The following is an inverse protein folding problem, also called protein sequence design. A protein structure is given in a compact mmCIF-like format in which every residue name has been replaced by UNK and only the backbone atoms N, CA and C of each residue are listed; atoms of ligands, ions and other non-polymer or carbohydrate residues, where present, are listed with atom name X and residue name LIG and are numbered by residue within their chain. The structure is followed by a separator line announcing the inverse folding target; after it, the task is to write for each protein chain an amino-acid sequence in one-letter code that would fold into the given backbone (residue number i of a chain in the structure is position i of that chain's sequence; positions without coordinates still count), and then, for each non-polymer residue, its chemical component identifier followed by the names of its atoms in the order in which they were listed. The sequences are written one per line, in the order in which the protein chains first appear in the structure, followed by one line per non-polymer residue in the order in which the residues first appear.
data_IF_970937230343
#
_entry.id   IF_970937230343
#
_cell.length_a   1.000
_cell.length_b   1.000
_cell.length_c   1.000
_cell.angle_alpha   90.00
_cell.angle_beta   90.00
_cell.angle_gamma   90.00
#
_symmetry.space_group_name_H-M   'P 1'
#
loop_
_entity.id
_entity.type
_entity.pdbx_description
1 polymer ?
2 water ?
#
# COMPACT_ATOMS: atom_id res chain seq x y z
N UNK A 2 2.25 -6.25 25.10
CA UNK A 2 1.35 -6.17 23.91
C UNK A 2 0.53 -4.89 24.04
N UNK A 3 -0.30 -4.83 25.09
CA UNK A 3 -1.04 -3.63 25.43
C UNK A 3 -0.14 -2.46 25.85
N UNK A 4 0.95 -2.73 26.57
CA UNK A 4 1.90 -1.68 26.97
C UNK A 4 2.63 -0.99 25.80
N UNK A 5 3.06 -1.79 24.82
CA UNK A 5 3.55 -1.29 23.54
C UNK A 5 2.52 -0.47 22.75
N UNK A 6 1.28 -0.97 22.64
CA UNK A 6 0.23 -0.19 21.97
C UNK A 6 0.03 1.14 22.66
N UNK A 7 -0.10 1.10 24.00
CA UNK A 7 -0.24 2.31 24.82
C UNK A 7 0.90 3.29 24.57
N UNK A 8 2.16 2.83 24.52
CA UNK A 8 3.31 3.72 24.18
C UNK A 8 3.16 4.33 22.79
N UNK A 9 2.80 3.50 21.81
CA UNK A 9 2.68 3.99 20.45
C UNK A 9 1.56 5.00 20.25
N UNK A 10 0.42 4.85 20.95
CA UNK A 10 -0.70 5.76 20.82
C UNK A 10 -0.28 7.13 21.37
N UNK A 11 0.44 7.14 22.49
CA UNK A 11 0.98 8.39 22.99
C UNK A 11 1.86 9.12 21.97
N UNK A 12 2.60 8.39 21.13
CA UNK A 12 3.52 9.01 20.15
C UNK A 12 2.94 9.34 18.80
N UNK A 13 1.96 8.54 18.36
CA UNK A 13 1.54 8.50 16.94
C UNK A 13 0.08 8.91 16.72
N UNK A 14 -0.73 8.87 17.77
CA UNK A 14 -2.13 9.19 17.63
C UNK A 14 -2.29 10.70 17.53
N UNK A 15 -2.77 11.18 16.39
CA UNK A 15 -3.00 12.61 16.23
C UNK A 15 -4.45 13.05 16.54
N UNK A 16 -5.47 12.31 16.07
CA UNK A 16 -6.85 12.62 16.49
C UNK A 16 -7.67 11.31 16.50
N UNK A 17 -8.82 11.27 17.17
CA UNK A 17 -9.74 10.12 17.11
C UNK A 17 -11.09 10.66 16.67
N UNK A 18 -11.86 9.83 16.00
CA UNK A 18 -13.19 10.18 15.54
C UNK A 18 -13.93 8.88 15.46
N UNK A 19 -15.18 8.92 15.04
CA UNK A 19 -16.00 7.70 15.04
C UNK A 19 -17.29 7.87 14.25
N UNK A 20 -17.89 6.72 13.92
CA UNK A 20 -19.22 6.64 13.30
C UNK A 20 -19.67 5.20 13.43
N UNK A 21 -20.82 4.95 14.09
CA UNK A 21 -21.40 3.61 14.11
C UNK A 21 -20.44 2.70 14.86
N UNK A 22 -20.10 1.54 14.29
CA UNK A 22 -19.19 0.63 14.95
C UNK A 22 -17.73 0.92 14.61
N UNK A 23 -17.45 2.09 14.03
CA UNK A 23 -16.08 2.43 13.61
C UNK A 23 -15.43 3.55 14.42
N UNK A 24 -14.22 3.32 14.97
CA UNK A 24 -13.34 4.42 15.39
C UNK A 24 -12.33 4.72 14.27
N UNK A 25 -12.17 6.00 13.97
CA UNK A 25 -11.25 6.42 12.94
C UNK A 25 -10.12 7.15 13.67
N UNK A 26 -8.87 6.73 13.44
CA UNK A 26 -7.67 7.25 14.15
C UNK A 26 -6.73 7.82 13.12
N UNK A 27 -6.15 8.99 13.41
CA UNK A 27 -5.27 9.71 12.46
C UNK A 27 -3.92 9.76 13.08
N UNK A 28 -2.91 9.49 12.27
CA UNK A 28 -1.52 9.51 12.70
C UNK A 28 -0.77 10.45 11.74
N UNK A 29 0.54 10.71 11.98
CA UNK A 29 1.25 11.42 10.91
C UNK A 29 1.38 10.52 9.68
N UNK A 30 1.55 11.13 8.49
CA UNK A 30 1.80 10.32 7.29
C UNK A 30 2.92 9.32 7.53
N UNK A 31 2.75 8.16 6.91
CA UNK A 31 3.63 7.03 7.13
C UNK A 31 3.65 6.32 8.47
N UNK A 32 2.77 6.66 9.42
CA UNK A 32 2.73 5.98 10.74
C UNK A 32 1.54 5.00 10.96
N UNK A 33 0.52 5.06 10.11
CA UNK A 33 -0.73 4.30 10.34
C UNK A 33 -0.58 2.76 10.38
N UNK A 34 0.14 2.15 9.43
CA UNK A 34 0.28 0.66 9.46
C UNK A 34 1.03 0.25 10.70
N UNK A 35 1.98 1.08 11.13
CA UNK A 35 2.78 0.79 12.30
C UNK A 35 1.96 0.79 13.60
N UNK A 36 1.14 1.83 13.76
CA UNK A 36 0.24 1.92 14.92
C UNK A 36 -0.83 0.79 14.85
N UNK A 37 -1.39 0.55 13.65
CA UNK A 37 -2.43 -0.50 13.44
C UNK A 37 -1.93 -1.93 13.79
N UNK A 38 -0.68 -2.27 13.46
CA UNK A 38 -0.19 -3.58 13.85
C UNK A 38 -0.03 -3.69 15.35
N UNK A 39 0.38 -2.60 16.01
CA UNK A 39 0.45 -2.59 17.46
C UNK A 39 -0.95 -2.73 18.09
N UNK A 40 -1.95 -2.10 17.50
CA UNK A 40 -3.32 -2.31 18.00
C UNK A 40 -3.69 -3.79 17.85
N UNK A 41 -3.33 -4.40 16.72
CA UNK A 41 -3.68 -5.81 16.46
C UNK A 41 -3.03 -6.71 17.46
N UNK A 42 -1.72 -6.55 17.59
CA UNK A 42 -0.95 -7.36 18.52
C UNK A 42 -1.40 -7.23 19.97
N UNK A 43 -2.04 -6.12 20.35
CA UNK A 43 -2.63 -5.99 21.71
C UNK A 43 -3.89 -6.86 21.86
N UNK A 44 -4.48 -7.29 20.75
CA UNK A 44 -5.73 -8.07 20.75
C UNK A 44 -6.76 -7.65 21.82
N UNK A 45 -7.27 -6.42 21.74
CA UNK A 45 -8.27 -5.98 22.70
C UNK A 45 -9.57 -6.71 22.44
N UNK A 46 -10.27 -7.11 23.51
CA UNK A 46 -11.52 -7.90 23.41
C UNK A 46 -12.58 -7.16 22.61
N UNK A 47 -12.54 -5.84 22.65
CA UNK A 47 -13.57 -5.06 21.99
C UNK A 47 -13.24 -4.66 20.54
N UNK A 48 -12.12 -5.13 20.00
CA UNK A 48 -11.70 -4.73 18.66
C UNK A 48 -11.80 -5.97 17.77
N UNK A 49 -12.54 -5.86 16.68
CA UNK A 49 -12.67 -6.97 15.70
C UNK A 49 -11.47 -6.95 14.74
N UNK A 50 -10.98 -5.77 14.43
CA UNK A 50 -9.87 -5.62 13.54
C UNK A 50 -9.67 -4.18 13.15
N UNK A 51 -8.60 -3.97 12.36
CA UNK A 51 -8.11 -2.69 11.93
C UNK A 51 -7.70 -2.79 10.48
N UNK A 52 -7.89 -1.69 9.75
CA UNK A 52 -7.23 -1.52 8.47
C UNK A 52 -6.57 -0.15 8.47
N UNK A 53 -5.33 -0.10 7.98
CA UNK A 53 -4.57 1.13 7.92
C UNK A 53 -4.43 1.62 6.47
N UNK A 54 -4.58 2.93 6.29
CA UNK A 54 -4.15 3.65 5.08
C UNK A 54 -2.76 4.21 5.33
N UNK A 55 -2.47 5.39 4.81
CA UNK A 55 -1.19 6.05 5.10
C UNK A 55 -1.19 6.77 6.47
N UNK A 56 -2.26 7.50 6.77
CA UNK A 56 -2.32 8.26 8.01
C UNK A 56 -3.66 8.13 8.73
N UNK A 57 -4.39 7.06 8.42
CA UNK A 57 -5.75 6.85 8.91
C UNK A 57 -5.85 5.37 9.29
N UNK A 58 -6.44 5.10 10.45
CA UNK A 58 -6.80 3.72 10.78
C UNK A 58 -8.29 3.58 11.02
N UNK A 59 -8.89 2.50 10.51
CA UNK A 59 -10.28 2.14 10.86
C UNK A 59 -10.24 1.03 11.80
N UNK A 60 -10.87 1.22 12.93
CA UNK A 60 -10.83 0.21 13.97
C UNK A 60 -12.24 -0.28 14.09
N UNK A 61 -12.45 -1.58 13.88
CA UNK A 61 -13.80 -2.15 14.00
C UNK A 61 -14.14 -2.56 15.43
N UNK A 62 -15.16 -1.94 16.00
CA UNK A 62 -15.60 -2.27 17.34
C UNK A 62 -16.46 -3.56 17.39
N UNK A 63 -16.32 -4.36 18.44
CA UNK A 63 -17.09 -5.56 18.63
C UNK A 63 -18.44 -5.22 19.33
N UNK A 64 -19.57 -5.42 18.63
CA UNK A 64 -20.90 -5.33 19.22
C UNK A 64 -20.88 -5.87 20.70
N UNK A 65 -21.51 -5.14 21.65
CA UNK A 65 -22.20 -3.85 21.56
C UNK A 65 -21.34 -2.61 21.84
N UNK A 66 -20.01 -2.76 21.96
CA UNK A 66 -19.13 -1.59 21.94
C UNK A 66 -19.33 -0.74 20.67
N UNK A 67 -19.38 0.57 20.83
CA UNK A 67 -19.54 1.46 19.69
C UNK A 67 -18.16 2.04 19.30
N UNK A 68 -18.05 2.59 18.11
CA UNK A 68 -16.84 3.28 17.69
C UNK A 68 -16.53 4.50 18.56
N UNK A 69 -17.56 5.20 19.04
CA UNK A 69 -17.35 6.36 19.91
C UNK A 69 -16.70 5.89 21.20
N UNK A 70 -17.07 4.73 21.70
CA UNK A 70 -16.46 4.27 22.93
C UNK A 70 -15.02 3.90 22.69
N UNK A 71 -14.73 3.22 21.57
CA UNK A 71 -13.31 2.83 21.31
C UNK A 71 -12.44 4.06 21.16
N UNK A 72 -12.93 5.03 20.36
CA UNK A 72 -12.26 6.31 20.15
C UNK A 72 -11.95 7.06 21.45
N UNK A 73 -12.92 7.20 22.34
CA UNK A 73 -12.71 7.81 23.63
C UNK A 73 -11.69 7.04 24.45
N UNK A 74 -11.72 5.72 24.42
CA UNK A 74 -10.66 4.92 25.06
C UNK A 74 -9.24 5.18 24.47
N UNK A 75 -9.10 5.10 23.14
CA UNK A 75 -7.81 5.42 22.51
C UNK A 75 -7.36 6.86 22.82
N UNK A 76 -8.31 7.79 22.83
CA UNK A 76 -8.02 9.21 23.05
C UNK A 76 -7.35 9.40 24.45
N UNK A 77 -7.92 8.75 25.47
CA UNK A 77 -7.44 8.85 26.86
C UNK A 77 -6.18 8.04 27.14
N UNK A 78 -5.65 7.37 26.13
CA UNK A 78 -4.39 6.64 26.30
C UNK A 78 -3.24 7.41 25.65
N UNK A 79 -3.54 8.56 25.05
CA UNK A 79 -2.43 9.45 24.74
C UNK A 79 -1.97 10.10 26.07
N UNK B 2 -9.89 23.57 -2.17
CA UNK B 2 -10.11 22.27 -1.47
C UNK B 2 -11.25 21.49 -2.10
N UNK B 3 -12.45 22.05 -1.98
CA UNK B 3 -13.66 21.49 -2.55
C UNK B 3 -13.73 21.58 -4.10
N UNK B 4 -13.06 22.57 -4.70
CA UNK B 4 -12.97 22.66 -6.17
C UNK B 4 -12.17 21.54 -6.80
N UNK B 5 -11.00 21.32 -6.22
CA UNK B 5 -10.15 20.19 -6.58
C UNK B 5 -10.89 18.88 -6.36
N UNK B 6 -11.53 18.73 -5.20
CA UNK B 6 -12.24 17.48 -4.98
C UNK B 6 -13.25 17.23 -6.08
N UNK B 7 -14.13 18.22 -6.30
CA UNK B 7 -15.23 18.13 -7.29
C UNK B 7 -14.75 17.94 -8.73
N UNK B 8 -13.59 18.52 -9.05
CA UNK B 8 -12.99 18.30 -10.36
C UNK B 8 -12.53 16.84 -10.48
N UNK B 9 -11.86 16.32 -9.46
CA UNK B 9 -11.41 14.92 -9.46
C UNK B 9 -12.54 13.90 -9.43
N UNK B 10 -13.61 14.17 -8.69
CA UNK B 10 -14.77 13.30 -8.80
C UNK B 10 -15.24 13.29 -10.23
N UNK B 11 -15.22 14.42 -10.91
CA UNK B 11 -15.66 14.45 -12.31
C UNK B 11 -14.83 13.54 -13.21
N UNK B 12 -13.52 13.54 -13.01
CA UNK B 12 -12.66 12.71 -13.82
C UNK B 12 -12.70 11.23 -13.44
N UNK B 13 -12.67 10.97 -12.12
CA UNK B 13 -12.26 9.68 -11.53
C UNK B 13 -13.35 8.83 -10.88
N UNK B 14 -14.50 9.42 -10.55
CA UNK B 14 -15.59 8.69 -10.00
C UNK B 14 -16.30 7.85 -11.08
N UNK B 15 -16.09 6.54 -11.03
CA UNK B 15 -16.76 5.60 -11.94
C UNK B 15 -18.15 5.18 -11.42
N UNK B 16 -18.25 4.86 -10.13
CA UNK B 16 -19.51 4.43 -9.56
C UNK B 16 -19.53 4.55 -8.03
N UNK B 17 -20.74 4.55 -7.47
CA UNK B 17 -20.90 4.64 -6.02
C UNK B 17 -21.77 3.49 -5.53
N UNK B 18 -21.83 3.32 -4.22
CA UNK B 18 -22.63 2.29 -3.59
C UNK B 18 -22.54 2.57 -2.10
N UNK B 19 -23.34 1.87 -1.31
CA UNK B 19 -23.45 2.22 0.10
C UNK B 19 -23.97 1.07 0.95
N UNK B 20 -23.65 1.08 2.23
CA UNK B 20 -24.27 0.21 3.18
C UNK B 20 -24.14 0.92 4.53
N UNK B 21 -25.25 1.21 5.20
CA UNK B 21 -25.16 1.75 6.59
C UNK B 21 -24.49 3.12 6.51
N UNK B 22 -23.51 3.35 7.37
CA UNK B 22 -22.75 4.64 7.43
C UNK B 22 -21.59 4.74 6.38
N UNK B 23 -21.58 3.83 5.40
CA UNK B 23 -20.47 3.72 4.48
C UNK B 23 -20.84 4.00 3.05
N UNK B 24 -20.00 4.81 2.40
CA UNK B 24 -20.10 5.01 0.96
C UNK B 24 -18.92 4.29 0.31
N UNK B 25 -19.18 3.51 -0.75
CA UNK B 25 -18.11 2.85 -1.50
C UNK B 25 -17.96 3.56 -2.84
N UNK B 26 -16.79 4.12 -3.11
CA UNK B 26 -16.53 4.79 -4.37
C UNK B 26 -15.59 3.96 -5.19
N UNK B 27 -15.88 3.81 -6.48
CA UNK B 27 -15.00 3.11 -7.45
C UNK B 27 -14.35 4.12 -8.38
N UNK B 28 -13.08 3.91 -8.67
CA UNK B 28 -12.32 4.74 -9.60
C UNK B 28 -11.66 3.85 -10.68
N UNK B 29 -10.95 4.46 -11.66
CA UNK B 29 -10.09 3.62 -12.48
C UNK B 29 -8.91 3.07 -11.70
N UNK B 30 -8.31 1.95 -12.18
CA UNK B 30 -7.21 1.34 -11.45
C UNK B 30 -6.17 2.39 -11.16
N UNK B 31 -5.55 2.33 -9.99
CA UNK B 31 -4.51 3.30 -9.66
C UNK B 31 -4.95 4.72 -9.28
N UNK B 32 -6.25 5.03 -9.36
CA UNK B 32 -6.76 6.40 -9.07
C UNK B 32 -7.29 6.68 -7.63
N UNK B 33 -7.59 5.62 -6.86
CA UNK B 33 -8.32 5.74 -5.59
C UNK B 33 -7.58 6.50 -4.50
N UNK B 34 -6.26 6.32 -4.38
CA UNK B 34 -5.51 7.04 -3.34
C UNK B 34 -5.52 8.53 -3.58
N UNK B 35 -5.47 8.88 -4.84
CA UNK B 35 -5.37 10.24 -5.22
C UNK B 35 -6.68 11.01 -4.95
N UNK B 36 -7.78 10.41 -5.40
CA UNK B 36 -9.13 10.83 -5.13
C UNK B 36 -9.42 10.84 -3.63
N UNK B 37 -9.15 9.74 -2.93
CA UNK B 37 -9.30 9.70 -1.48
C UNK B 37 -8.60 10.85 -0.79
N UNK B 38 -7.38 11.18 -1.20
CA UNK B 38 -6.67 12.19 -0.48
C UNK B 38 -7.25 13.61 -0.78
N UNK B 39 -7.79 13.83 -1.98
CA UNK B 39 -8.51 15.08 -2.32
C UNK B 39 -9.73 15.25 -1.41
N UNK B 40 -10.54 14.21 -1.31
CA UNK B 40 -11.64 14.14 -0.34
C UNK B 40 -11.21 14.47 1.11
N UNK B 41 -10.12 13.85 1.62
CA UNK B 41 -9.58 14.14 2.95
C UNK B 41 -9.21 15.62 3.11
N UNK B 42 -8.39 16.15 2.18
CA UNK B 42 -8.01 17.56 2.23
C UNK B 42 -9.23 18.50 2.14
N UNK B 43 -10.33 18.05 1.55
CA UNK B 43 -11.52 18.91 1.48
C UNK B 43 -12.20 19.02 2.87
N UNK B 44 -11.98 18.05 3.75
CA UNK B 44 -12.44 18.09 5.15
C UNK B 44 -13.99 18.36 5.26
N UNK B 45 -14.78 17.52 4.64
CA UNK B 45 -16.24 17.66 4.71
C UNK B 45 -16.73 17.35 6.12
N UNK B 46 -17.62 18.20 6.68
CA UNK B 46 -18.19 17.92 7.99
C UNK B 46 -18.98 16.60 8.06
N UNK B 47 -19.59 16.15 6.95
CA UNK B 47 -20.32 14.86 6.91
C UNK B 47 -19.40 13.63 6.69
N UNK B 48 -18.12 13.87 6.44
CA UNK B 48 -17.13 12.76 6.33
C UNK B 48 -16.25 12.57 7.60
N UNK B 49 -16.17 11.35 8.12
CA UNK B 49 -15.27 11.06 9.23
C UNK B 49 -13.83 10.69 8.80
N UNK B 50 -13.69 9.99 7.68
CA UNK B 50 -12.45 9.52 7.14
C UNK B 50 -12.64 8.63 5.92
N UNK B 51 -11.51 8.28 5.30
CA UNK B 51 -11.51 7.47 4.11
C UNK B 51 -10.38 6.46 4.17
N UNK B 52 -10.59 5.32 3.49
CA UNK B 52 -9.49 4.41 3.19
C UNK B 52 -9.61 4.00 1.75
N UNK B 53 -8.48 4.05 1.04
CA UNK B 53 -8.38 3.71 -0.37
C UNK B 53 -7.59 2.41 -0.57
N UNK B 54 -8.03 1.57 -1.51
CA UNK B 54 -7.20 0.57 -2.14
C UNK B 54 -6.86 1.09 -3.52
N UNK B 55 -6.66 0.19 -4.48
CA UNK B 55 -6.23 0.60 -5.81
C UNK B 55 -7.31 1.36 -6.57
N UNK B 56 -8.51 0.83 -6.60
CA UNK B 56 -9.62 1.42 -7.34
C UNK B 56 -10.89 1.53 -6.50
N UNK B 57 -10.76 1.46 -5.18
CA UNK B 57 -11.92 1.49 -4.28
C UNK B 57 -11.65 2.44 -3.12
N UNK B 58 -12.63 3.29 -2.81
CA UNK B 58 -12.58 4.12 -1.60
C UNK B 58 -13.76 3.84 -0.67
N UNK B 59 -13.42 3.59 0.60
CA UNK B 59 -14.41 3.53 1.69
C UNK B 59 -14.44 4.91 2.39
N UNK B 60 -15.61 5.55 2.36
CA UNK B 60 -15.83 6.81 3.04
C UNK B 60 -16.80 6.59 4.20
N UNK B 61 -16.38 7.00 5.39
CA UNK B 61 -17.14 6.81 6.60
C UNK B 61 -17.94 8.11 6.86
N UNK B 62 -19.27 8.00 6.80
CA UNK B 62 -20.17 9.14 6.99
C UNK B 62 -20.31 9.51 8.46
N UNK B 63 -20.29 10.80 8.76
CA UNK B 63 -20.56 11.30 10.09
C UNK B 63 -22.07 11.26 10.35
N UNK B 64 -22.47 10.57 11.43
CA UNK B 64 -23.87 10.53 11.89
C UNK B 64 -24.38 12.00 11.97
N UNK B 65 -25.62 12.27 11.47
CA UNK B 65 -26.57 11.24 11.01
C UNK B 65 -26.63 10.95 9.55
N UNK B 66 -25.71 11.50 8.76
CA UNK B 66 -25.67 11.29 7.30
C UNK B 66 -25.42 9.81 7.03
N UNK B 67 -26.09 9.24 6.03
CA UNK B 67 -25.94 7.79 5.79
C UNK B 67 -24.91 7.67 4.69
N UNK B 68 -24.49 6.44 4.41
CA UNK B 68 -23.66 6.16 3.26
C UNK B 68 -24.34 6.47 1.94
N UNK B 69 -25.64 6.19 1.85
CA UNK B 69 -26.42 6.56 0.66
C UNK B 69 -26.47 8.08 0.42
N UNK B 70 -26.68 8.87 1.47
CA UNK B 70 -26.67 10.36 1.36
C UNK B 70 -25.28 10.90 0.98
N UNK B 71 -24.26 10.20 1.46
CA UNK B 71 -22.89 10.60 1.17
C UNK B 71 -22.54 10.25 -0.26
N UNK B 72 -22.84 9.01 -0.66
CA UNK B 72 -22.75 8.61 -2.10
C UNK B 72 -23.54 9.51 -3.08
N UNK B 73 -24.77 9.92 -2.73
CA UNK B 73 -25.56 10.82 -3.59
C UNK B 73 -24.90 12.19 -3.74
N UNK B 74 -24.42 12.69 -2.62
CA UNK B 74 -23.60 13.91 -2.62
C UNK B 74 -22.40 13.82 -3.55
N UNK B 75 -21.61 12.74 -3.47
CA UNK B 75 -20.44 12.60 -4.35
C UNK B 75 -20.84 12.51 -5.86
N UNK B 76 -21.92 11.84 -6.17
CA UNK B 76 -22.34 11.80 -7.56
C UNK B 76 -22.78 13.16 -8.12
N UNK B 77 -23.57 13.91 -7.38
CA UNK B 77 -24.06 15.18 -7.92
C UNK B 77 -22.92 16.21 -8.05
N UNK B 78 -21.67 15.79 -7.94
CA UNK B 78 -20.60 16.76 -7.93
C UNK B 78 -19.74 16.63 -9.19
N UNK B 79 -19.79 15.45 -9.83
CA UNK B 79 -19.17 15.20 -11.14
C UNK B 79 -19.56 16.21 -12.24
N UNK C 2 -14.42 -16.83 -11.93
CA UNK C 2 -14.68 -15.62 -11.06
C UNK C 2 -15.01 -16.06 -9.63
N UNK C 3 -16.20 -16.62 -9.43
CA UNK C 3 -16.59 -17.21 -8.13
C UNK C 3 -15.78 -18.47 -7.82
N UNK C 4 -15.38 -19.21 -8.86
CA UNK C 4 -14.57 -20.40 -8.58
C UNK C 4 -13.18 -20.12 -8.06
N UNK C 5 -12.54 -19.15 -8.69
CA UNK C 5 -11.25 -18.63 -8.26
C UNK C 5 -11.36 -18.09 -6.81
N UNK C 6 -12.41 -17.28 -6.54
CA UNK C 6 -12.62 -16.81 -5.16
C UNK C 6 -12.70 -17.98 -4.17
N UNK C 7 -13.61 -18.94 -4.44
CA UNK C 7 -13.71 -20.18 -3.61
C UNK C 7 -12.34 -20.93 -3.37
N UNK C 8 -11.59 -21.11 -4.44
CA UNK C 8 -10.28 -21.79 -4.33
C UNK C 8 -9.33 -20.96 -3.43
N UNK C 9 -9.31 -19.64 -3.64
CA UNK C 9 -8.45 -18.78 -2.84
C UNK C 9 -8.85 -18.70 -1.37
N UNK C 10 -10.15 -18.68 -1.09
CA UNK C 10 -10.56 -18.69 0.31
C UNK C 10 -10.04 -19.93 0.99
N UNK C 11 -10.14 -21.05 0.28
CA UNK C 11 -9.58 -22.33 0.80
C UNK C 11 -8.11 -22.28 1.12
N UNK C 12 -7.27 -21.64 0.30
CA UNK C 12 -5.84 -21.47 0.64
C UNK C 12 -5.51 -20.34 1.67
N UNK C 13 -6.25 -19.21 1.62
CA UNK C 13 -5.81 -17.97 2.28
C UNK C 13 -6.63 -17.50 3.50
N UNK C 14 -7.87 -17.95 3.62
CA UNK C 14 -8.69 -17.50 4.73
C UNK C 14 -8.30 -18.20 6.02
N UNK C 15 -7.62 -17.48 6.93
CA UNK C 15 -7.28 -17.98 8.26
C UNK C 15 -8.44 -17.97 9.27
N UNK C 16 -9.16 -16.86 9.39
CA UNK C 16 -10.27 -16.77 10.35
C UNK C 16 -11.24 -15.74 9.85
N UNK C 17 -12.45 -15.75 10.41
CA UNK C 17 -13.48 -14.75 10.02
C UNK C 17 -14.09 -14.15 11.26
N UNK C 18 -14.63 -12.95 11.16
CA UNK C 18 -15.24 -12.29 12.31
C UNK C 18 -16.15 -11.22 11.74
N UNK C 19 -16.87 -10.51 12.59
CA UNK C 19 -17.83 -9.55 12.06
C UNK C 19 -18.21 -8.51 13.08
N UNK C 20 -18.81 -7.45 12.56
CA UNK C 20 -19.45 -6.47 13.39
C UNK C 20 -20.37 -5.70 12.50
N UNK C 21 -21.68 -5.69 12.79
CA UNK C 21 -22.62 -4.82 12.09
C UNK C 21 -22.66 -5.21 10.62
N UNK C 22 -22.57 -4.24 9.68
CA UNK C 22 -22.54 -4.60 8.26
C UNK C 22 -21.16 -5.11 7.75
N UNK C 23 -20.27 -5.53 8.65
CA UNK C 23 -18.88 -5.80 8.30
C UNK C 23 -18.45 -7.21 8.57
N UNK C 24 -17.84 -7.86 7.57
CA UNK C 24 -17.12 -9.12 7.81
C UNK C 24 -15.64 -8.81 7.84
N UNK C 25 -14.94 -9.36 8.82
CA UNK C 25 -13.52 -9.18 8.87
C UNK C 25 -12.89 -10.55 8.59
N UNK C 26 -12.11 -10.59 7.51
CA UNK C 26 -11.41 -11.79 7.11
C UNK C 26 -9.95 -11.61 7.42
N UNK C 27 -9.33 -12.65 7.97
CA UNK C 27 -7.89 -12.64 8.23
C UNK C 27 -7.18 -13.62 7.29
N UNK C 28 -6.02 -13.17 6.80
CA UNK C 28 -5.19 -13.98 5.92
C UNK C 28 -3.75 -14.09 6.44
N UNK C 29 -2.89 -14.90 5.79
CA UNK C 29 -1.49 -14.70 6.09
C UNK C 29 -0.96 -13.32 5.62
N UNK C 30 0.09 -12.80 6.30
CA UNK C 30 0.59 -11.48 5.88
C UNK C 30 1.02 -11.52 4.41
N UNK C 31 0.71 -10.45 3.67
CA UNK C 31 1.03 -10.40 2.23
C UNK C 31 -0.06 -10.94 1.32
N UNK C 32 -1.06 -11.62 1.91
CA UNK C 32 -2.10 -12.24 1.11
C UNK C 32 -3.49 -11.53 1.07
N UNK C 33 -3.69 -10.44 1.83
CA UNK C 33 -5.03 -9.79 1.89
C UNK C 33 -5.47 -9.14 0.57
N UNK C 34 -4.55 -8.39 -0.03
CA UNK C 34 -4.81 -7.73 -1.31
C UNK C 34 -5.20 -8.70 -2.41
N UNK C 35 -4.51 -9.82 -2.47
CA UNK C 35 -4.74 -10.83 -3.46
C UNK C 35 -6.13 -11.47 -3.30
N UNK C 36 -6.47 -11.92 -2.09
CA UNK C 36 -7.80 -12.45 -1.78
C UNK C 36 -8.92 -11.45 -2.04
N UNK C 37 -8.75 -10.20 -1.56
CA UNK C 37 -9.77 -9.14 -1.72
C UNK C 37 -10.06 -8.95 -3.17
N UNK C 38 -9.01 -8.94 -4.01
CA UNK C 38 -9.18 -8.75 -5.45
C UNK C 38 -10.01 -9.88 -6.04
N UNK C 39 -9.73 -11.12 -5.64
CA UNK C 39 -10.53 -12.28 -6.07
C UNK C 39 -12.00 -12.19 -5.59
N UNK C 40 -12.21 -11.77 -4.34
CA UNK C 40 -13.59 -11.50 -3.84
C UNK C 40 -14.29 -10.45 -4.67
N UNK C 41 -13.63 -9.31 -4.88
CA UNK C 41 -14.09 -8.23 -5.77
C UNK C 41 -14.55 -8.70 -7.14
N UNK C 42 -13.62 -9.32 -7.87
CA UNK C 42 -13.90 -9.89 -9.19
C UNK C 42 -15.08 -10.91 -9.21
N UNK C 43 -15.36 -11.62 -8.10
CA UNK C 43 -16.51 -12.57 -8.08
C UNK C 43 -17.87 -11.87 -8.03
N UNK C 44 -17.82 -10.62 -7.62
CA UNK C 44 -18.97 -9.70 -7.58
C UNK C 44 -20.22 -10.34 -6.97
N UNK C 45 -20.16 -10.79 -5.72
CA UNK C 45 -21.31 -11.42 -5.06
C UNK C 45 -22.38 -10.35 -4.83
N UNK C 46 -23.68 -10.71 -5.03
CA UNK C 46 -24.80 -9.76 -4.90
C UNK C 46 -24.86 -9.12 -3.50
N UNK C 47 -24.33 -9.79 -2.46
CA UNK C 47 -24.48 -9.31 -1.07
C UNK C 47 -23.28 -8.54 -0.56
N UNK C 48 -22.29 -8.37 -1.43
CA UNK C 48 -21.04 -7.67 -1.11
C UNK C 48 -21.07 -6.31 -1.82
N UNK C 49 -20.80 -5.22 -1.07
CA UNK C 49 -20.78 -3.88 -1.64
C UNK C 49 -19.39 -3.52 -2.07
N UNK C 50 -18.38 -3.88 -1.28
CA UNK C 50 -17.02 -3.70 -1.65
C UNK C 50 -16.09 -4.27 -0.62
N UNK C 51 -14.82 -4.22 -0.92
CA UNK C 51 -13.85 -4.73 0.04
C UNK C 51 -12.76 -3.69 0.21
N UNK C 52 -12.05 -3.69 1.32
CA UNK C 52 -10.75 -3.00 1.37
C UNK C 52 -9.76 -3.90 2.09
N UNK C 53 -8.56 -4.04 1.55
CA UNK C 53 -7.56 -4.90 2.14
C UNK C 53 -6.46 -4.10 2.87
N UNK C 54 -6.07 -4.60 4.03
CA UNK C 54 -4.80 -4.22 4.65
C UNK C 54 -3.75 -5.21 4.20
N UNK C 55 -2.93 -5.64 5.13
CA UNK C 55 -1.87 -6.58 4.80
C UNK C 55 -2.31 -8.03 5.04
N UNK C 56 -2.97 -8.26 6.18
CA UNK C 56 -3.43 -9.57 6.55
C UNK C 56 -4.90 -9.49 7.00
N UNK C 57 -5.55 -8.39 6.66
CA UNK C 57 -6.96 -8.31 6.98
C UNK C 57 -7.78 -7.68 5.85
N UNK C 58 -9.03 -8.10 5.74
CA UNK C 58 -9.92 -7.56 4.70
C UNK C 58 -11.21 -7.12 5.35
N UNK C 59 -11.72 -5.95 4.97
CA UNK C 59 -13.06 -5.53 5.37
C UNK C 59 -13.95 -5.79 4.20
N UNK C 60 -15.00 -6.60 4.43
CA UNK C 60 -16.00 -6.85 3.40
C UNK C 60 -17.28 -6.19 3.85
N UNK C 61 -17.81 -5.31 2.99
CA UNK C 61 -19.02 -4.57 3.28
C UNK C 61 -20.28 -5.31 2.78
N UNK C 62 -21.14 -5.71 3.72
CA UNK C 62 -22.40 -6.39 3.39
C UNK C 62 -23.43 -5.41 2.86
N UNK C 63 -24.09 -5.80 1.77
CA UNK C 63 -25.23 -5.12 1.22
C UNK C 63 -26.45 -5.42 2.09
N UNK C 64 -27.12 -4.37 2.55
CA UNK C 64 -28.32 -4.55 3.40
C UNK C 64 -29.34 -5.34 2.57
N UNK C 65 -30.15 -6.19 3.24
CA UNK C 65 -30.20 -6.44 4.66
C UNK C 65 -29.29 -7.58 5.16
N UNK C 66 -28.39 -8.09 4.32
CA UNK C 66 -27.41 -9.08 4.78
C UNK C 66 -26.49 -8.41 5.80
N UNK C 67 -26.06 -9.17 6.81
CA UNK C 67 -25.21 -8.65 7.87
C UNK C 67 -23.75 -9.16 7.66
N UNK C 68 -22.81 -8.59 8.39
CA UNK C 68 -21.43 -9.06 8.46
C UNK C 68 -21.29 -10.50 8.97
N UNK C 69 -22.02 -10.84 10.03
CA UNK C 69 -22.03 -12.24 10.51
C UNK C 69 -22.44 -13.21 9.40
N UNK C 70 -23.42 -12.82 8.61
CA UNK C 70 -23.90 -13.68 7.51
C UNK C 70 -22.84 -13.92 6.49
N UNK C 71 -22.19 -12.81 6.06
CA UNK C 71 -21.07 -12.91 5.11
C UNK C 71 -19.97 -13.75 5.66
N UNK C 72 -19.63 -13.50 6.92
CA UNK C 72 -18.49 -14.17 7.51
C UNK C 72 -18.76 -15.70 7.60
N UNK C 73 -20.04 -16.05 7.83
CA UNK C 73 -20.48 -17.46 7.92
C UNK C 73 -20.23 -18.15 6.59
N UNK C 74 -20.66 -17.48 5.54
CA UNK C 74 -20.58 -17.95 4.19
C UNK C 74 -19.14 -18.11 3.75
N UNK C 75 -18.28 -17.08 4.02
CA UNK C 75 -16.84 -17.19 3.70
C UNK C 75 -16.19 -18.35 4.48
N UNK C 76 -16.60 -18.49 5.73
CA UNK C 76 -16.06 -19.46 6.66
C UNK C 76 -16.31 -20.85 6.07
N UNK C 77 -17.53 -21.08 5.57
CA UNK C 77 -17.90 -22.41 5.08
C UNK C 77 -17.37 -22.68 3.66
N UNK C 78 -16.70 -21.71 3.05
CA UNK C 78 -15.99 -21.96 1.79
C UNK C 78 -14.51 -22.42 1.92
N UNK C 79 -13.92 -22.29 3.09
CA UNK C 79 -12.60 -22.81 3.35
C UNK C 79 -12.53 -24.32 3.14
N UNK D 1 9.11 -26.02 2.28
CA UNK D 1 9.40 -26.07 0.80
C UNK D 1 9.07 -24.75 0.10
N UNK D 2 9.88 -23.73 0.37
CA UNK D 2 9.71 -22.35 -0.10
C UNK D 2 9.91 -22.20 -1.61
N UNK D 3 10.91 -22.88 -2.15
CA UNK D 3 11.12 -22.82 -3.61
C UNK D 3 9.94 -23.36 -4.44
N UNK D 4 9.30 -24.42 -3.96
CA UNK D 4 8.27 -25.06 -4.76
C UNK D 4 7.04 -24.19 -4.86
N UNK D 5 6.64 -23.63 -3.72
CA UNK D 5 5.58 -22.63 -3.67
C UNK D 5 5.85 -21.41 -4.59
N UNK D 6 7.08 -20.90 -4.55
CA UNK D 6 7.51 -19.81 -5.44
C UNK D 6 7.36 -20.20 -6.91
N UNK D 7 7.91 -21.38 -7.23
CA UNK D 7 7.73 -21.99 -8.55
C UNK D 7 6.24 -22.11 -8.97
N UNK D 8 5.40 -22.67 -8.12
CA UNK D 8 3.94 -22.73 -8.34
C UNK D 8 3.32 -21.34 -8.63
N UNK D 9 3.61 -20.37 -7.77
CA UNK D 9 3.09 -19.01 -7.94
C UNK D 9 3.65 -18.28 -9.15
N UNK D 10 4.93 -18.48 -9.53
CA UNK D 10 5.44 -17.85 -10.77
C UNK D 10 4.65 -18.32 -11.98
N UNK D 11 4.39 -19.63 -12.01
CA UNK D 11 3.55 -20.29 -13.00
C UNK D 11 2.18 -19.65 -13.09
N UNK D 12 1.58 -19.33 -11.96
CA UNK D 12 0.27 -18.70 -11.94
C UNK D 12 0.22 -17.17 -12.16
N UNK D 13 1.20 -16.44 -11.62
CA UNK D 13 0.99 -15.02 -11.47
C UNK D 13 1.90 -14.19 -12.33
N UNK D 14 2.95 -14.79 -12.88
CA UNK D 14 3.92 -14.01 -13.64
C UNK D 14 3.39 -13.75 -15.07
N UNK D 15 3.06 -12.50 -15.34
CA UNK D 15 2.67 -12.06 -16.66
C UNK D 15 3.89 -11.78 -17.58
N UNK D 16 4.92 -11.08 -17.08
CA UNK D 16 6.09 -10.73 -17.91
C UNK D 16 7.34 -10.50 -17.04
N UNK D 17 8.51 -10.55 -17.65
CA UNK D 17 9.75 -10.29 -16.93
C UNK D 17 10.56 -9.30 -17.76
N UNK D 18 11.45 -8.55 -17.12
CA UNK D 18 12.21 -7.52 -17.85
C UNK D 18 13.33 -7.17 -16.91
N UNK D 19 14.24 -6.28 -17.30
CA UNK D 19 15.40 -6.04 -16.44
C UNK D 19 16.13 -4.74 -16.79
N UNK D 20 16.98 -4.30 -15.88
CA UNK D 20 17.93 -3.23 -16.19
C UNK D 20 18.93 -3.28 -15.07
N UNK D 21 20.22 -3.38 -15.40
CA UNK D 21 21.24 -3.30 -14.36
C UNK D 21 21.08 -4.46 -13.41
N UNK D 22 21.21 -4.20 -12.13
CA UNK D 22 21.06 -5.22 -11.09
C UNK D 22 19.58 -5.49 -10.73
N UNK D 23 18.65 -5.04 -11.58
CA UNK D 23 17.22 -5.21 -11.27
C UNK D 23 16.48 -6.09 -12.25
N UNK D 24 15.71 -7.03 -11.71
CA UNK D 24 14.68 -7.71 -12.52
C UNK D 24 13.33 -7.13 -12.20
N UNK D 25 12.56 -6.89 -13.26
CA UNK D 25 11.24 -6.28 -13.16
C UNK D 25 10.21 -7.36 -13.58
N UNK D 26 9.36 -7.74 -12.64
CA UNK D 26 8.32 -8.77 -12.84
C UNK D 26 6.97 -8.10 -12.82
N UNK D 27 6.06 -8.57 -13.69
CA UNK D 27 4.74 -8.02 -13.79
C UNK D 27 3.78 -9.14 -13.47
N UNK D 28 2.71 -8.77 -12.76
CA UNK D 28 1.68 -9.68 -12.35
C UNK D 28 0.32 -9.13 -12.71
N UNK D 29 -0.75 -9.92 -12.47
CA UNK D 29 -2.07 -9.24 -12.50
C UNK D 29 -2.22 -8.22 -11.35
N UNK D 30 -3.12 -7.22 -11.53
CA UNK D 30 -3.41 -6.24 -10.49
C UNK D 30 -3.75 -6.96 -9.19
N UNK D 31 -3.11 -6.52 -8.11
CA UNK D 31 -3.43 -7.02 -6.80
C UNK D 31 -2.60 -8.20 -6.38
N UNK D 32 -1.80 -8.73 -7.29
CA UNK D 32 -1.05 -9.94 -7.02
C UNK D 32 0.44 -9.74 -6.73
N UNK D 33 1.01 -8.54 -6.97
CA UNK D 33 2.47 -8.36 -6.85
C UNK D 33 2.97 -8.69 -5.46
N UNK D 34 2.28 -8.16 -4.44
CA UNK D 34 2.73 -8.34 -3.05
C UNK D 34 2.74 -9.81 -2.66
N UNK D 35 1.76 -10.56 -3.16
CA UNK D 35 1.65 -11.94 -2.81
C UNK D 35 2.80 -12.76 -3.45
N UNK D 36 3.10 -12.49 -4.71
CA UNK D 36 4.17 -13.22 -5.37
C UNK D 36 5.50 -12.80 -4.74
N UNK D 37 5.68 -11.51 -4.53
CA UNK D 37 6.92 -11.01 -3.94
C UNK D 37 7.20 -11.69 -2.63
N UNK D 38 6.20 -11.84 -1.76
CA UNK D 38 6.51 -12.53 -0.51
C UNK D 38 6.85 -14.02 -0.71
N UNK D 39 6.31 -14.68 -1.75
CA UNK D 39 6.68 -16.08 -2.01
C UNK D 39 8.13 -16.16 -2.45
N UNK D 40 8.54 -15.20 -3.29
CA UNK D 40 9.93 -15.06 -3.66
C UNK D 40 10.86 -14.83 -2.45
N UNK D 41 10.51 -13.93 -1.53
CA UNK D 41 11.29 -13.75 -0.27
C UNK D 41 11.42 -15.05 0.47
N UNK D 42 10.27 -15.63 0.80
CA UNK D 42 10.19 -16.93 1.50
C UNK D 42 11.19 -17.93 0.90
N UNK D 43 11.33 -17.97 -0.44
CA UNK D 43 12.23 -18.92 -1.10
C UNK D 43 13.74 -18.65 -0.87
N UNK D 44 14.06 -17.43 -0.45
CA UNK D 44 15.45 -16.99 -0.10
C UNK D 44 16.50 -17.41 -1.09
N UNK D 45 16.35 -17.00 -2.36
CA UNK D 45 17.31 -17.42 -3.35
C UNK D 45 18.68 -16.79 -3.05
N UNK D 46 19.77 -17.57 -3.24
CA UNK D 46 21.14 -17.12 -3.03
C UNK D 46 21.42 -15.77 -3.71
N UNK D 47 20.88 -15.60 -4.92
CA UNK D 47 21.23 -14.48 -5.81
C UNK D 47 20.27 -13.29 -5.72
N UNK D 48 19.35 -13.36 -4.76
CA UNK D 48 18.35 -12.31 -4.59
C UNK D 48 18.63 -11.57 -3.27
N UNK D 49 18.72 -10.25 -3.37
CA UNK D 49 18.99 -9.41 -2.21
C UNK D 49 17.68 -9.05 -1.52
N UNK D 50 16.67 -8.71 -2.29
CA UNK D 50 15.38 -8.39 -1.73
C UNK D 50 14.46 -8.03 -2.86
N UNK D 51 13.22 -7.77 -2.48
CA UNK D 51 12.16 -7.51 -3.41
C UNK D 51 11.37 -6.35 -2.82
N UNK D 52 10.79 -5.53 -3.68
CA UNK D 52 9.77 -4.57 -3.30
C UNK D 52 8.60 -4.73 -4.28
N UNK D 53 7.38 -4.83 -3.79
CA UNK D 53 6.21 -4.91 -4.65
C UNK D 53 5.35 -3.63 -4.67
N UNK D 54 4.78 -3.31 -5.84
CA UNK D 54 3.65 -2.39 -5.90
C UNK D 54 2.36 -3.16 -6.11
N UNK D 55 1.48 -2.66 -6.95
CA UNK D 55 0.25 -3.37 -7.21
C UNK D 55 0.43 -4.52 -8.24
N UNK D 56 1.14 -4.25 -9.35
CA UNK D 56 1.26 -5.21 -10.40
C UNK D 56 2.70 -5.45 -10.82
N UNK D 57 3.66 -4.96 -10.06
CA UNK D 57 5.05 -5.03 -10.49
C UNK D 57 5.95 -5.29 -9.32
N UNK D 58 6.99 -6.10 -9.57
CA UNK D 58 7.98 -6.42 -8.51
C UNK D 58 9.36 -6.01 -9.00
N UNK D 59 10.11 -5.33 -8.14
CA UNK D 59 11.56 -5.15 -8.28
C UNK D 59 12.26 -6.18 -7.47
N UNK D 60 13.12 -6.95 -8.12
CA UNK D 60 13.89 -7.98 -7.47
C UNK D 60 15.32 -7.52 -7.60
N UNK D 61 16.03 -7.48 -6.47
CA UNK D 61 17.39 -6.96 -6.49
C UNK D 61 18.39 -8.13 -6.63
N UNK D 62 19.20 -8.16 -7.68
CA UNK D 62 20.22 -9.25 -7.82
C UNK D 62 21.45 -9.04 -6.96
N UNK D 63 21.93 -10.12 -6.32
CA UNK D 63 23.18 -10.08 -5.61
C UNK D 63 24.34 -10.10 -6.62
N UNK D 64 25.23 -9.11 -6.57
CA UNK D 64 26.43 -9.09 -7.45
C UNK D 64 27.18 -10.45 -7.35
N UNK D 65 27.70 -10.97 -8.49
CA UNK D 65 27.68 -10.43 -9.83
C UNK D 65 26.54 -10.94 -10.71
N UNK D 66 25.55 -11.64 -10.15
CA UNK D 66 24.33 -11.92 -10.91
C UNK D 66 23.69 -10.60 -11.30
N UNK D 67 23.18 -10.53 -12.53
CA UNK D 67 22.63 -9.31 -13.05
C UNK D 67 21.07 -9.48 -13.04
N UNK D 68 20.33 -8.39 -13.20
CA UNK D 68 18.89 -8.43 -13.30
C UNK D 68 18.42 -9.27 -14.49
N UNK D 69 19.10 -9.15 -15.65
CA UNK D 69 18.79 -10.00 -16.85
C UNK D 69 18.88 -11.47 -16.52
N UNK D 70 19.87 -11.85 -15.74
CA UNK D 70 20.04 -13.25 -15.32
C UNK D 70 18.90 -13.68 -14.43
N UNK D 71 18.55 -12.85 -13.46
CA UNK D 71 17.40 -13.17 -12.58
C UNK D 71 16.15 -13.26 -13.38
N UNK D 72 15.93 -12.29 -14.28
CA UNK D 72 14.72 -12.30 -15.16
C UNK D 72 14.54 -13.58 -16.00
N UNK D 73 15.63 -14.08 -16.60
CA UNK D 73 15.55 -15.25 -17.52
C UNK D 73 15.26 -16.46 -16.66
N UNK D 74 15.86 -16.50 -15.48
CA UNK D 74 15.55 -17.55 -14.57
C UNK D 74 14.06 -17.58 -14.12
N UNK D 75 13.49 -16.40 -13.77
CA UNK D 75 12.04 -16.33 -13.40
C UNK D 75 11.15 -16.73 -14.56
N UNK D 76 11.52 -16.18 -15.71
CA UNK D 76 10.86 -16.44 -16.99
C UNK D 76 10.69 -17.95 -17.27
N UNK D 77 11.76 -18.71 -17.05
CA UNK D 77 11.73 -20.12 -17.39
C UNK D 77 11.03 -20.96 -16.35
N UNK D 78 10.66 -20.34 -15.24
CA UNK D 78 9.83 -21.01 -14.23
C UNK D 78 8.32 -20.85 -14.49
N UNK D 79 7.96 -20.06 -15.49
CA UNK D 79 6.56 -19.79 -15.86
C UNK D 79 5.88 -20.98 -16.49
N UNK E 2 -2.76 9.13 -23.89
CA UNK E 2 -1.74 8.05 -23.60
C UNK E 2 -0.47 8.66 -23.00
N UNK E 3 0.50 8.98 -23.87
CA UNK E 3 1.66 9.82 -23.51
C UNK E 3 1.13 11.21 -23.13
N UNK E 4 -0.04 11.51 -23.67
CA UNK E 4 -0.81 12.74 -23.48
C UNK E 4 -1.25 13.02 -22.05
N UNK E 5 -1.97 12.07 -21.47
CA UNK E 5 -2.34 12.10 -20.08
C UNK E 5 -1.09 12.15 -19.23
N UNK E 6 -0.10 11.35 -19.59
CA UNK E 6 1.09 11.33 -18.80
C UNK E 6 1.68 12.74 -18.69
N UNK E 7 1.87 13.39 -19.84
CA UNK E 7 2.49 14.72 -19.90
C UNK E 7 1.66 15.74 -19.10
N UNK E 8 0.34 15.58 -19.16
CA UNK E 8 -0.54 16.47 -18.41
C UNK E 8 -0.39 16.24 -16.89
N UNK E 9 -0.22 15.00 -16.47
CA UNK E 9 -0.08 14.71 -15.06
C UNK E 9 1.27 15.14 -14.50
N UNK E 10 2.33 14.98 -15.28
CA UNK E 10 3.64 15.45 -14.84
C UNK E 10 3.60 16.97 -14.63
N UNK E 11 2.96 17.71 -15.54
CA UNK E 11 2.69 19.12 -15.33
C UNK E 11 2.05 19.43 -13.97
N UNK E 12 1.00 18.69 -13.61
CA UNK E 12 0.32 19.00 -12.37
C UNK E 12 1.05 18.45 -11.13
N UNK E 13 1.65 17.25 -11.25
CA UNK E 13 1.98 16.49 -10.08
C UNK E 13 3.46 16.34 -9.83
N UNK E 14 4.32 16.66 -10.79
CA UNK E 14 5.72 16.38 -10.58
C UNK E 14 6.36 17.48 -9.77
N UNK E 15 6.73 17.19 -8.54
CA UNK E 15 7.33 18.21 -7.71
C UNK E 15 8.80 18.39 -8.09
N UNK E 16 9.58 17.29 -8.02
CA UNK E 16 10.99 17.32 -8.32
C UNK E 16 11.46 15.97 -8.90
N UNK E 17 12.64 16.00 -9.50
CA UNK E 17 13.30 14.80 -9.97
C UNK E 17 14.66 14.68 -9.34
N UNK E 18 15.14 13.44 -9.30
CA UNK E 18 16.49 13.10 -8.90
C UNK E 18 16.81 11.79 -9.65
N UNK E 19 18.02 11.28 -9.50
CA UNK E 19 18.43 10.06 -10.19
C UNK E 19 19.62 9.44 -9.51
N UNK E 20 19.85 8.17 -9.83
CA UNK E 20 21.05 7.47 -9.45
C UNK E 20 21.14 6.22 -10.31
N UNK E 21 22.27 6.07 -11.00
CA UNK E 21 22.54 4.88 -11.82
C UNK E 21 21.43 4.79 -12.85
N UNK E 22 20.75 3.63 -12.89
CA UNK E 22 19.66 3.35 -13.83
C UNK E 22 18.28 3.80 -13.32
N UNK E 23 18.26 4.57 -12.22
CA UNK E 23 16.99 4.96 -11.57
C UNK E 23 16.68 6.48 -11.61
N UNK E 24 15.47 6.82 -12.02
CA UNK E 24 14.96 8.17 -11.82
C UNK E 24 14.04 8.06 -10.63
N UNK E 25 14.09 9.06 -9.74
CA UNK E 25 13.26 9.09 -8.54
C UNK E 25 12.46 10.35 -8.71
N UNK E 26 11.15 10.21 -8.84
CA UNK E 26 10.24 11.37 -8.99
C UNK E 26 9.53 11.65 -7.70
N UNK E 27 9.33 12.92 -7.34
CA UNK E 27 8.57 13.24 -6.12
C UNK E 27 7.25 13.94 -6.51
N UNK E 28 6.17 13.63 -5.80
CA UNK E 28 4.84 14.18 -6.10
C UNK E 28 4.26 14.73 -4.81
N UNK E 29 3.11 15.45 -4.86
CA UNK E 29 2.41 15.71 -3.59
C UNK E 29 2.04 14.44 -2.88
N UNK E 30 1.85 14.51 -1.55
CA UNK E 30 1.35 13.37 -0.80
C UNK E 30 0.10 12.81 -1.47
N UNK E 31 -0.01 11.49 -1.52
CA UNK E 31 -1.18 10.83 -2.11
C UNK E 31 -1.31 10.80 -3.63
N UNK E 32 -0.34 11.32 -4.36
CA UNK E 32 -0.44 11.38 -5.83
C UNK E 32 0.50 10.41 -6.60
N UNK E 33 1.38 9.68 -5.91
CA UNK E 33 2.48 8.97 -6.57
C UNK E 33 1.99 7.77 -7.34
N UNK E 34 0.99 7.07 -6.80
CA UNK E 34 0.44 5.88 -7.44
C UNK E 34 -0.24 6.20 -8.76
N UNK E 35 -0.94 7.31 -8.73
CA UNK E 35 -1.73 7.80 -9.82
C UNK E 35 -0.84 8.25 -10.96
N UNK E 36 0.20 9.03 -10.64
CA UNK E 36 1.20 9.42 -11.63
C UNK E 36 1.94 8.16 -12.16
N UNK E 37 2.35 7.25 -11.27
CA UNK E 37 3.06 6.03 -11.69
C UNK E 37 2.23 5.24 -12.69
N UNK E 38 0.94 5.14 -12.41
CA UNK E 38 0.03 4.43 -13.26
C UNK E 38 -0.02 5.00 -14.68
N UNK E 39 0.06 6.33 -14.77
CA UNK E 39 -0.01 7.06 -16.04
C UNK E 39 1.27 6.80 -16.85
N UNK E 40 2.38 6.67 -16.14
CA UNK E 40 3.65 6.46 -16.76
C UNK E 40 3.69 5.02 -17.32
N UNK E 41 3.30 4.00 -16.51
CA UNK E 41 3.04 2.63 -17.00
C UNK E 41 2.18 2.58 -18.27
N UNK E 42 0.97 3.17 -18.24
CA UNK E 42 0.07 3.17 -19.41
C UNK E 42 0.68 3.84 -20.63
N UNK E 43 1.54 4.83 -20.44
CA UNK E 43 2.22 5.37 -21.59
C UNK E 43 3.17 4.32 -22.21
N UNK E 44 3.69 3.38 -21.43
CA UNK E 44 4.59 2.34 -21.93
C UNK E 44 5.76 2.88 -22.86
N UNK E 45 6.61 3.73 -22.25
CA UNK E 45 7.74 4.38 -22.91
C UNK E 45 8.82 3.34 -23.13
N UNK E 46 9.43 3.32 -24.33
CA UNK E 46 10.46 2.32 -24.57
C UNK E 46 11.65 2.43 -23.66
N UNK E 47 11.93 3.61 -23.11
CA UNK E 47 13.12 3.75 -22.26
C UNK E 47 12.80 3.46 -20.76
N UNK E 48 11.56 3.04 -20.42
CA UNK E 48 11.18 2.69 -19.02
C UNK E 48 10.89 1.17 -18.90
N UNK E 49 11.51 0.49 -17.96
CA UNK E 49 11.21 -0.90 -17.72
C UNK E 49 10.01 -1.11 -16.77
N UNK E 50 9.91 -0.26 -15.75
CA UNK E 50 8.89 -0.37 -14.75
C UNK E 50 8.99 0.76 -13.74
N UNK E 51 7.93 0.87 -12.96
CA UNK E 51 7.84 1.83 -11.88
C UNK E 51 7.31 1.13 -10.64
N UNK E 52 7.75 1.66 -9.49
CA UNK E 52 7.16 1.41 -8.19
C UNK E 52 6.90 2.74 -7.50
N UNK E 53 5.63 2.93 -7.11
CA UNK E 53 5.16 4.13 -6.40
C UNK E 53 5.03 3.87 -4.89
N UNK E 54 5.44 4.83 -4.07
CA UNK E 54 5.06 4.89 -2.63
C UNK E 54 4.01 6.00 -2.56
N UNK E 55 3.92 6.74 -1.46
CA UNK E 55 2.85 7.74 -1.34
C UNK E 55 3.19 9.00 -2.14
N UNK E 56 4.43 9.45 -2.05
CA UNK E 56 4.82 10.63 -2.78
C UNK E 56 6.11 10.48 -3.54
N UNK E 57 6.54 9.22 -3.76
CA UNK E 57 7.79 8.91 -4.47
C UNK E 57 7.51 7.83 -5.50
N UNK E 58 8.13 7.97 -6.67
CA UNK E 58 8.06 6.93 -7.70
C UNK E 58 9.51 6.67 -8.08
N UNK E 59 9.87 5.39 -8.02
CA UNK E 59 11.11 4.90 -8.61
C UNK E 59 10.82 4.41 -10.02
N UNK E 60 11.46 5.03 -11.01
CA UNK E 60 11.37 4.65 -12.40
C UNK E 60 12.66 3.93 -12.86
N UNK E 61 12.49 2.73 -13.38
CA UNK E 61 13.67 1.96 -13.79
C UNK E 61 13.91 2.26 -15.26
N UNK E 62 15.12 2.75 -15.60
CA UNK E 62 15.39 3.09 -17.02
C UNK E 62 15.86 1.88 -17.80
N UNK E 63 15.44 1.75 -19.04
CA UNK E 63 15.97 0.72 -19.92
C UNK E 63 17.37 1.10 -20.49
N UNK E 64 18.33 0.20 -20.37
CA UNK E 64 19.67 0.48 -20.93
C UNK E 64 19.53 0.82 -22.41
N UNK E 65 20.36 1.75 -22.92
CA UNK E 65 21.42 2.46 -22.17
C UNK E 65 20.99 3.77 -21.55
N UNK E 66 19.69 4.07 -21.51
CA UNK E 66 19.21 5.32 -20.93
C UNK E 66 19.57 5.30 -19.45
N UNK E 67 20.14 6.41 -18.94
CA UNK E 67 20.47 6.51 -17.49
C UNK E 67 19.26 7.06 -16.74
N UNK E 68 19.24 6.89 -15.42
CA UNK E 68 18.29 7.63 -14.56
C UNK E 68 18.27 9.16 -14.79
N UNK E 69 19.48 9.74 -14.94
CA UNK E 69 19.61 11.18 -15.24
C UNK E 69 18.90 11.56 -16.55
N UNK E 70 19.07 10.77 -17.61
CA UNK E 70 18.44 11.09 -18.92
C UNK E 70 16.91 10.92 -18.85
N UNK E 71 16.50 9.93 -18.06
CA UNK E 71 15.12 9.65 -17.77
C UNK E 71 14.51 10.81 -16.98
N UNK E 72 15.13 11.17 -15.85
CA UNK E 72 14.70 12.38 -15.12
C UNK E 72 14.62 13.63 -16.00
N UNK E 73 15.62 13.81 -16.88
CA UNK E 73 15.67 14.98 -17.79
C UNK E 73 14.47 14.98 -18.72
N UNK E 74 14.10 13.80 -19.24
CA UNK E 74 12.91 13.68 -20.06
C UNK E 74 11.57 13.96 -19.31
N UNK E 75 11.37 13.39 -18.12
CA UNK E 75 10.11 13.64 -17.40
C UNK E 75 10.00 15.16 -17.07
N UNK E 76 11.11 15.77 -16.68
CA UNK E 76 11.10 17.17 -16.35
C UNK E 76 10.77 18.16 -17.46
N UNK E 77 11.15 17.84 -18.69
CA UNK E 77 10.86 18.74 -19.80
C UNK E 77 9.45 18.56 -20.35
N UNK E 78 8.72 17.53 -19.90
CA UNK E 78 7.33 17.33 -20.33
C UNK E 78 6.35 18.14 -19.50
N UNK E 79 6.82 18.59 -18.32
CA UNK E 79 6.24 19.70 -17.52
C UNK E 79 6.58 19.60 -16.00
N UNK F 2 15.49 15.42 13.14
CA UNK F 2 15.50 14.65 11.84
C UNK F 2 16.37 13.41 12.00
N UNK F 3 17.69 13.64 11.96
CA UNK F 3 18.70 12.59 12.13
C UNK F 3 18.69 11.82 13.46
N UNK F 4 18.39 12.50 14.57
CA UNK F 4 18.27 11.79 15.86
C UNK F 4 17.02 10.88 15.91
N UNK F 5 15.89 11.33 15.35
CA UNK F 5 14.70 10.49 15.21
C UNK F 5 14.98 9.24 14.34
N UNK F 6 15.54 9.46 13.14
CA UNK F 6 15.97 8.35 12.28
C UNK F 6 16.85 7.36 13.03
N UNK F 7 17.94 7.84 13.64
CA UNK F 7 18.83 7.02 14.48
C UNK F 7 18.15 6.13 15.53
N UNK F 8 17.25 6.71 16.33
CA UNK F 8 16.52 5.93 17.34
C UNK F 8 15.67 4.80 16.72
N UNK F 9 14.94 5.14 15.67
CA UNK F 9 14.08 4.22 14.93
C UNK F 9 14.87 3.14 14.25
N UNK F 10 16.04 3.48 13.68
CA UNK F 10 16.96 2.44 13.21
C UNK F 10 17.33 1.47 14.35
N UNK F 11 17.66 2.02 15.52
CA UNK F 11 18.01 1.20 16.71
C UNK F 11 16.89 0.26 17.13
N UNK F 12 15.65 0.75 17.04
CA UNK F 12 14.41 0.00 17.27
C UNK F 12 14.10 -1.07 16.20
N UNK F 13 14.25 -0.68 14.93
CA UNK F 13 13.51 -1.34 13.83
C UNK F 13 14.36 -1.95 12.74
N UNK F 14 15.67 -1.74 12.77
CA UNK F 14 16.46 -2.27 11.69
C UNK F 14 16.89 -3.66 12.10
N UNK F 15 16.39 -4.69 11.40
CA UNK F 15 16.76 -6.10 11.65
C UNK F 15 18.05 -6.48 10.92
N UNK F 16 18.14 -6.12 9.65
CA UNK F 16 19.36 -6.42 8.92
C UNK F 16 19.50 -5.45 7.74
N UNK F 17 20.67 -5.46 7.11
CA UNK F 17 20.96 -4.64 5.92
C UNK F 17 21.66 -5.45 4.86
N UNK F 18 21.53 -5.02 3.60
CA UNK F 18 22.20 -5.68 2.52
C UNK F 18 22.29 -4.65 1.41
N UNK F 19 22.94 -5.01 0.32
CA UNK F 19 23.21 -4.02 -0.68
C UNK F 19 23.47 -4.70 -2.03
N UNK F 20 23.32 -3.94 -3.09
CA UNK F 20 23.78 -4.38 -4.36
C UNK F 20 23.91 -3.08 -5.12
N UNK F 21 25.05 -2.82 -5.75
CA UNK F 21 25.21 -1.66 -6.63
C UNK F 21 24.93 -0.39 -5.84
N UNK F 22 24.12 0.52 -6.40
CA UNK F 22 23.66 1.78 -5.76
C UNK F 22 22.56 1.63 -4.70
N UNK F 23 22.28 0.39 -4.25
CA UNK F 23 21.07 0.12 -3.40
C UNK F 23 21.40 -0.49 -2.04
N UNK F 24 20.83 0.07 -0.96
CA UNK F 24 20.84 -0.60 0.34
C UNK F 24 19.46 -1.23 0.50
N UNK F 25 19.38 -2.42 1.10
CA UNK F 25 18.12 -3.08 1.43
C UNK F 25 18.10 -3.26 2.92
N UNK F 26 17.12 -2.63 3.56
CA UNK F 26 16.96 -2.68 5.03
C UNK F 26 15.78 -3.56 5.34
N UNK F 27 15.94 -4.50 6.27
CA UNK F 27 14.81 -5.35 6.69
C UNK F 27 14.33 -4.80 7.99
N UNK F 28 13.02 -4.76 8.18
CA UNK F 28 12.42 -4.36 9.45
C UNK F 28 11.44 -5.46 9.99
N UNK F 29 10.89 -5.27 11.21
CA UNK F 29 9.76 -6.12 11.55
C UNK F 29 8.55 -5.86 10.64
N UNK F 30 7.66 -6.87 10.52
CA UNK F 30 6.32 -6.87 9.95
C UNK F 30 5.68 -5.52 9.64
N UNK F 31 5.11 -4.80 10.58
CA UNK F 31 4.39 -3.58 10.14
C UNK F 31 5.24 -2.30 9.98
N UNK F 32 6.56 -2.45 10.00
CA UNK F 32 7.40 -1.30 10.36
C UNK F 32 8.15 -0.51 9.24
N UNK F 33 8.16 -1.01 8.00
CA UNK F 33 9.07 -0.47 6.96
C UNK F 33 8.66 0.92 6.46
N UNK F 34 7.35 1.15 6.30
CA UNK F 34 6.90 2.47 5.89
C UNK F 34 7.25 3.49 6.93
N UNK F 35 7.14 3.11 8.19
CA UNK F 35 7.37 4.02 9.29
C UNK F 35 8.85 4.39 9.34
N UNK F 36 9.72 3.40 9.30
CA UNK F 36 11.17 3.64 9.19
C UNK F 36 11.48 4.46 7.93
N UNK F 37 11.02 4.02 6.76
CA UNK F 37 11.35 4.72 5.53
C UNK F 37 11.04 6.20 5.67
N UNK F 38 9.94 6.48 6.34
CA UNK F 38 9.48 7.81 6.49
C UNK F 38 10.42 8.68 7.31
N UNK F 39 11.05 8.10 8.30
CA UNK F 39 11.93 8.89 9.15
C UNK F 39 13.25 9.17 8.34
N UNK F 40 13.70 8.16 7.61
CA UNK F 40 14.83 8.35 6.64
C UNK F 40 14.61 9.48 5.65
N UNK F 41 13.47 9.50 4.97
CA UNK F 41 13.16 10.58 4.04
C UNK F 41 13.23 11.93 4.71
N UNK F 42 12.57 12.01 5.86
CA UNK F 42 12.50 13.20 6.69
C UNK F 42 13.93 13.65 7.09
N UNK F 43 14.79 12.73 7.51
CA UNK F 43 16.20 13.11 7.74
C UNK F 43 16.86 13.74 6.49
N UNK F 44 16.44 13.37 5.27
CA UNK F 44 16.93 14.03 4.04
C UNK F 44 18.49 13.97 3.92
N UNK F 45 19.06 12.79 4.09
CA UNK F 45 20.51 12.58 3.98
C UNK F 45 21.06 12.96 2.61
N UNK F 46 22.19 13.70 2.57
CA UNK F 46 22.71 14.07 1.22
C UNK F 46 23.21 12.85 0.42
N UNK F 47 23.59 11.75 1.10
CA UNK F 47 23.99 10.50 0.33
C UNK F 47 22.78 9.65 -0.18
N UNK F 48 21.55 10.12 0.12
CA UNK F 48 20.33 9.41 -0.19
C UNK F 48 19.49 10.15 -1.25
N UNK F 49 19.11 9.44 -2.31
CA UNK F 49 18.27 10.00 -3.38
C UNK F 49 16.76 9.78 -3.06
N UNK F 50 16.43 8.60 -2.57
CA UNK F 50 15.07 8.28 -2.23
C UNK F 50 14.96 6.91 -1.60
N UNK F 51 13.77 6.61 -1.08
CA UNK F 51 13.51 5.33 -0.48
C UNK F 51 12.15 4.85 -0.98
N UNK F 52 11.98 3.53 -1.06
CA UNK F 52 10.65 2.94 -1.26
C UNK F 52 10.52 1.80 -0.28
N UNK F 53 9.38 1.70 0.38
CA UNK F 53 9.21 0.69 1.39
C UNK F 53 8.18 -0.27 0.90
N UNK F 54 8.26 -1.51 1.38
CA UNK F 54 7.15 -2.46 1.38
C UNK F 54 6.66 -2.68 2.80
N UNK F 55 6.33 -3.91 3.14
CA UNK F 55 5.88 -4.16 4.49
C UNK F 55 7.08 -4.22 5.47
N UNK F 56 8.11 -4.97 5.10
CA UNK F 56 9.23 -5.32 5.98
C UNK F 56 10.58 -5.08 5.29
N UNK F 57 10.57 -4.37 4.16
CA UNK F 57 11.77 -4.15 3.36
C UNK F 57 11.82 -2.69 2.94
N UNK F 58 13.02 -2.08 2.99
CA UNK F 58 13.23 -0.74 2.41
C UNK F 58 14.37 -0.78 1.39
N UNK F 59 14.07 -0.20 0.22
CA UNK F 59 15.07 0.10 -0.79
C UNK F 59 15.43 1.57 -0.61
N UNK F 60 16.71 1.82 -0.38
CA UNK F 60 17.27 3.16 -0.23
C UNK F 60 18.26 3.36 -1.37
N UNK F 61 18.06 4.40 -2.14
CA UNK F 61 18.83 4.63 -3.34
C UNK F 61 19.96 5.57 -2.97
N UNK F 62 21.20 5.11 -3.12
CA UNK F 62 22.38 5.91 -2.82
C UNK F 62 22.65 6.97 -3.90
N UNK F 63 23.07 8.16 -3.49
CA UNK F 63 23.47 9.21 -4.39
C UNK F 63 24.90 8.99 -4.75
N UNK F 64 25.20 8.96 -6.05
CA UNK F 64 26.57 8.77 -6.55
C UNK F 64 27.51 9.83 -5.90
N UNK F 65 28.76 9.49 -5.51
CA UNK F 65 29.48 8.23 -5.65
C UNK F 65 29.26 7.23 -4.51
N UNK F 66 28.45 7.56 -3.50
CA UNK F 66 28.19 6.61 -2.42
C UNK F 66 27.50 5.35 -3.01
N UNK F 67 27.89 4.18 -2.52
CA UNK F 67 27.42 2.87 -3.08
C UNK F 67 26.37 2.35 -2.08
N UNK F 68 25.68 1.27 -2.45
CA UNK F 68 24.72 0.66 -1.56
C UNK F 68 25.34 0.10 -0.29
N UNK F 69 26.54 -0.45 -0.46
CA UNK F 69 27.34 -0.98 0.64
C UNK F 69 27.70 0.09 1.67
N UNK F 70 28.10 1.26 1.21
CA UNK F 70 28.51 2.37 2.11
C UNK F 70 27.29 3.00 2.81
N UNK F 71 26.21 3.15 2.06
CA UNK F 71 24.91 3.51 2.64
C UNK F 71 24.47 2.53 3.71
N UNK F 72 24.52 1.24 3.40
CA UNK F 72 24.07 0.21 4.36
C UNK F 72 24.97 0.17 5.58
N UNK F 73 26.27 0.38 5.39
CA UNK F 73 27.21 0.43 6.54
C UNK F 73 26.86 1.59 7.48
N UNK F 74 26.54 2.73 6.90
CA UNK F 74 26.19 3.88 7.67
C UNK F 74 24.93 3.58 8.50
N UNK F 75 23.92 2.96 7.88
CA UNK F 75 22.68 2.61 8.58
C UNK F 75 22.95 1.61 9.73
N UNK F 76 23.78 0.59 9.49
CA UNK F 76 24.20 -0.35 10.55
C UNK F 76 24.69 0.39 11.79
N UNK F 77 25.67 1.27 11.57
CA UNK F 77 26.31 2.01 12.63
C UNK F 77 25.50 3.13 13.28
N UNK F 78 24.21 3.27 12.96
CA UNK F 78 23.36 4.14 13.76
C UNK F 78 22.46 3.30 14.68
N UNK F 79 22.33 2.00 14.38
CA UNK F 79 21.45 1.09 15.13
C UNK F 79 22.02 0.81 16.53
#
# INVERSE_FOLDING_TARGET
GGTDRMARLLGELLVSTDDSGNLAVLRTPPGAAHYLASAIDRAALPQVVGTIAGDDTILVVAREPTTGAQLAGMFENLR
GGTDRMARLLGELLVSTDDSGNLAVLRTPPGAAHYLASAIDRAALPQVVGTIAGDDTILVVAREPTTGAQLAGMFENLR
GGTDRMARLLGELLVSTDDSGNLAVLRTPPGAAHYLASAIDRAALPQVVGTIAGDDTILVVAREPTTGAQLAGMFENLR
GGTDRMARLLGELLVSTDDSGNLAVLRTPPGAAHYLASAIDRAALPQVVGTIAGDDTILVVAREPTTGAQLAGMFENLR
GGTDRMARLLGELLVSTDDSGNLAVLRTPPGAAHYLASAIDRAALPQVVGTIAGDDTILVVAREPTTGAQLAGMFENLR
GGTDRMARLLGELLVSTDDSGNLAVLRTPPGAAHYLASAIDRAALPQVVGTIAGDDTILVVAREPTTGAQLAGMFENLR
#
